data_IF_635165331908
#
_entry.id   IF_635165331908
#
_cell.length_a   1.000
_cell.length_b   1.000
_cell.length_c   1.000
_cell.angle_alpha   90.00
_cell.angle_beta   90.00
_cell.angle_gamma   90.00
#
_symmetry.space_group_name_H-M   'P 1'
#
loop_
_entity.id
_entity.type
_entity.pdbx_description
1 polymer ?
#
# COMPACT_ATOMS: atom_id res chain seq x y z
N UNK A 1 15.84 7.43 -1.95
CA UNK A 1 14.57 8.01 -2.64
C UNK A 1 13.61 7.98 -1.95
N UNK A 2 13.27 6.98 -1.00
CA UNK A 2 11.90 6.66 -0.17
C UNK A 2 11.71 8.43 1.10
N UNK A 3 13.06 8.60 1.87
CA UNK A 3 13.14 9.50 2.68
C UNK A 3 12.57 11.03 1.73
N UNK A 4 13.04 11.45 0.50
CA UNK A 4 12.87 12.36 0.27
C UNK A 4 11.29 12.30 -0.59
N UNK A 5 10.88 11.31 -1.04
CA UNK A 5 9.39 11.19 -1.31
C UNK A 5 8.99 11.35 -0.25
N UNK A 6 8.63 10.67 0.83
CA UNK A 6 8.27 11.01 2.02
C UNK A 6 8.53 12.42 2.83
N UNK A 7 9.24 13.28 2.73
CA UNK A 7 9.71 14.19 2.82
C UNK A 7 8.09 15.28 2.08
N UNK A 8 8.04 15.14 0.93
CA UNK A 8 7.12 15.96 -0.02
C UNK A 8 5.66 15.60 -0.16
N UNK A 9 5.27 14.02 1.01
CA UNK A 9 4.17 13.86 1.42
C UNK A 9 3.70 12.50 0.10
N UNK A 10 4.21 12.53 -0.34
CA UNK A 10 3.90 11.16 -1.38
C UNK A 10 4.46 9.74 -0.67
N UNK A 11 3.86 8.86 -1.47
CA UNK A 11 3.36 7.22 -1.01
C UNK A 11 4.34 7.36 -1.58
N UNK A 12 5.52 6.01 -0.58
CA UNK A 12 6.48 5.58 -0.74
C UNK A 12 6.73 3.90 -1.05
N UNK A 13 7.18 3.10 -2.26
CA UNK A 13 6.96 1.88 -2.05
C UNK A 13 7.27 1.02 -0.65
N UNK A 14 6.04 0.51 -0.55
CA UNK A 14 6.30 -1.01 0.28
C UNK A 14 6.60 -2.15 -0.27
N UNK A 15 6.01 -2.32 -1.43
CA UNK A 15 6.18 -3.90 -2.14
C UNK A 15 6.49 -3.57 -3.41
N UNK A 16 7.92 -3.97 -4.10
CA UNK A 16 8.45 -4.00 -5.58
C UNK A 16 7.92 -5.02 -5.86
N UNK A 17 7.14 -4.75 -7.13
CA UNK A 17 7.17 -6.16 -8.13
C UNK A 17 8.31 -6.20 -8.40
N UNK A 18 8.56 -7.65 -8.97
CA UNK A 18 9.91 -7.39 -9.92
C UNK A 18 9.56 -7.85 -11.52
N UNK A 19 10.21 -6.66 -12.66
CA UNK A 19 9.91 -7.45 -13.79
C UNK A 19 10.07 -8.48 -14.52
N UNK A 20 10.48 -9.03 -14.19
CA UNK A 20 11.40 -10.54 -14.96
C UNK A 20 10.46 -12.02 -13.89
N UNK A 21 10.42 -11.37 -12.95
CA UNK A 21 9.40 -12.83 -12.21
C UNK A 21 8.17 -11.96 -11.42
N UNK A 22 7.31 -13.10 -11.23
CA UNK A 22 6.03 -12.99 -10.00
C UNK A 22 6.09 -12.63 -8.83
N UNK A 23 7.72 -12.26 -7.95
CA UNK A 23 8.43 -12.27 -7.18
C UNK A 23 8.11 -10.41 -6.33
N UNK A 24 7.64 -10.36 -5.19
CA UNK A 24 8.08 -8.73 -5.10
C UNK A 24 8.65 -8.66 -3.55
N UNK A 25 9.68 -7.66 -4.07
CA UNK A 25 10.44 -7.08 -2.28
C UNK A 25 9.69 -6.51 -1.74
N UNK A 26 9.49 -6.54 -0.55
CA UNK A 26 9.52 -5.82 0.90
C UNK A 26 10.57 -4.65 1.07
N UNK A 27 10.46 -3.26 1.00
CA UNK A 27 11.13 -2.39 0.78
C UNK A 27 11.33 -2.12 2.31
N UNK A 28 11.41 -2.73 3.37
CA UNK A 28 11.80 -2.42 4.60
C UNK A 28 13.09 -1.72 4.95
N UNK A 29 14.20 -1.39 4.22
CA UNK A 29 15.59 -1.30 4.70
C UNK A 29 15.22 0.00 3.97
N UNK A 30 14.73 0.53 2.95
CA UNK A 30 14.51 1.63 2.68
C UNK A 30 13.10 2.77 2.79
N UNK A 31 12.39 1.93 4.22
CA UNK A 31 11.92 2.80 4.67
C UNK A 31 12.57 3.10 6.35
N UNK A 32 13.63 2.67 6.78
CA UNK A 32 13.97 2.62 7.91
C UNK A 32 14.66 4.18 8.47
N UNK A 33 15.24 4.65 7.37
CA UNK A 33 15.74 6.03 7.47
C UNK A 33 14.43 6.88 7.73
N UNK A 34 13.07 6.59 7.26
CA UNK A 34 12.28 7.81 7.43
C UNK A 34 11.18 7.91 8.89
N UNK A 35 11.76 8.81 9.43
CA UNK A 35 11.61 9.97 10.42
C UNK A 35 10.51 10.79 10.55
N UNK A 36 9.47 10.95 11.30
CA UNK A 36 7.65 11.81 11.11
C UNK A 36 7.73 12.09 12.39
N UNK A 37 7.40 13.48 12.41
CA UNK A 37 6.55 13.72 13.93
C UNK A 37 5.44 13.93 13.24
N UNK A 38 4.30 13.81 14.61
CA UNK A 38 3.28 13.99 14.56
C UNK A 38 2.20 14.46 16.05
N UNK A 39 1.36 14.96 15.97
CA UNK A 39 0.80 15.00 17.36
C UNK A 39 -0.58 14.54 18.01
N UNK A 40 -0.50 13.40 18.35
CA UNK A 40 -1.55 12.66 18.75
C UNK A 40 -2.77 13.73 19.36
N UNK A 41 -3.85 12.81 19.41
CA UNK A 41 -4.97 13.76 20.05
C UNK A 41 -4.64 14.01 21.60
N UNK A 42 -4.07 12.97 22.34
CA UNK A 42 -3.63 12.83 23.67
C UNK A 42 -2.58 13.93 24.15
N UNK A 43 -2.12 14.71 23.18
CA UNK A 43 -0.92 15.75 23.71
C UNK A 43 -1.71 17.07 22.94
N UNK A 44 -2.62 17.17 22.57
CA UNK A 44 -3.72 18.77 21.92
C UNK A 44 -3.35 19.40 22.06
N UNK A 45 -3.81 19.60 23.70
CA UNK A 45 -3.66 20.72 25.18
C UNK A 45 -2.17 21.14 25.14
N UNK A 46 -1.27 19.96 25.12
CA UNK A 46 0.58 20.52 25.39
C UNK A 46 0.93 21.17 23.98
N UNK A 47 2.08 21.72 24.35
CA UNK A 47 3.05 21.75 23.04
C UNK A 47 4.16 20.35 22.56
N UNK A 48 3.55 19.31 22.85
CA UNK A 48 4.44 18.00 23.00
C UNK A 48 3.88 17.33 21.27
N UNK A 49 5.05 16.57 20.93
CA UNK A 49 4.94 16.01 19.87
C UNK A 49 5.59 14.67 19.67
N UNK A 50 5.60 13.89 19.22
CA UNK A 50 6.15 12.67 18.73
C UNK A 50 7.01 12.74 17.45
N UNK A 51 8.22 12.10 17.81
CA UNK A 51 8.87 11.94 16.62
C UNK A 51 9.60 10.37 16.55
N UNK A 52 8.95 10.01 15.39
CA UNK A 52 9.74 8.22 15.58
C UNK A 52 9.95 7.78 14.14
N UNK A 53 10.80 6.83 14.04
CA UNK A 53 11.10 5.88 12.92
C UNK A 53 9.65 5.56 12.28
N UNK A 54 8.99 5.87 11.26
CA UNK A 54 7.98 5.21 10.87
C UNK A 54 8.17 3.30 10.52
N UNK A 55 8.47 2.69 10.45
CA UNK A 55 8.85 1.68 10.78
C UNK A 55 8.94 0.82 12.10
N UNK A 56 9.06 1.40 13.30
CA UNK A 56 8.90 0.95 14.69
C UNK A 56 7.69 1.65 15.21
N UNK A 57 7.05 2.84 14.45
CA UNK A 57 5.97 3.01 15.09
C UNK A 57 4.73 2.73 15.00
N UNK A 58 3.92 2.75 15.93
CA UNK A 58 2.76 1.51 16.29
C UNK A 58 1.17 1.62 15.52
N UNK A 59 1.13 1.94 14.52
CA UNK A 59 0.48 3.04 13.74
C UNK A 59 -0.95 1.60 13.23
N UNK A 60 -1.96 2.05 13.18
CA UNK A 60 -2.82 1.57 12.21
C UNK A 60 -2.87 1.16 10.93
N UNK A 61 -2.81 -0.03 10.61
CA UNK A 61 -2.51 -0.33 9.08
C UNK A 61 -3.61 -0.52 8.12
N UNK A 62 -4.00 0.55 6.92
CA UNK A 62 -5.12 -0.20 6.12
C UNK A 62 -4.64 0.17 4.80
N UNK A 63 -5.62 -1.11 4.19
CA UNK A 63 -4.87 -1.26 2.97
C UNK A 63 -5.85 -1.03 1.80
N UNK A 64 -5.79 -0.45 0.84
CA UNK A 64 -6.74 -0.56 -0.71
C UNK A 64 -6.50 -1.56 -1.46
N UNK A 65 -7.05 -2.17 -2.12
CA UNK A 65 -7.13 -2.65 -2.94
C UNK A 65 -8.25 -2.60 -3.89
N UNK A 66 -8.33 -3.35 -5.21
CA UNK A 66 -9.36 -3.23 -6.61
C UNK A 66 -9.33 -4.25 -7.13
N UNK A 67 -10.57 -5.14 -7.63
CA UNK A 67 -10.90 -5.95 -8.02
C UNK A 67 -10.39 -5.48 -9.96
N UNK A 68 -10.67 -6.55 -11.07
CA UNK A 68 -9.97 -6.24 -12.32
C UNK A 68 -11.22 -5.21 -13.35
N UNK A 69 -12.70 -4.96 -12.68
CA UNK A 69 -13.89 -4.52 -13.11
C UNK A 69 -13.73 -2.61 -12.53
N UNK A 70 -12.43 -2.49 -11.24
CA UNK A 70 -13.11 -1.23 -10.51
C UNK A 70 -12.64 0.04 -11.48
N UNK A 71 -13.55 0.38 -12.33
CA UNK A 71 -13.00 1.63 -13.04
C UNK A 71 -12.89 3.38 -12.37
N UNK A 72 -12.96 2.93 -10.75
CA UNK A 72 -13.20 3.94 -10.00
C UNK A 72 -12.29 5.23 -10.26
N UNK A 73 -12.76 6.47 -10.26
CA UNK A 73 -12.22 7.82 -10.51
C UNK A 73 -10.68 8.19 -9.53
N UNK A 74 -11.21 7.60 -8.13
CA UNK A 74 -10.80 8.07 -6.67
C UNK A 74 -9.02 7.35 -6.52
N UNK A 75 -8.90 6.12 -7.25
CA UNK A 75 -7.84 5.57 -7.39
C UNK A 75 -6.73 6.13 -8.68
N UNK A 76 -6.58 7.38 -8.58
CA UNK A 76 -5.88 7.90 -9.83
C UNK A 76 -5.43 7.20 -10.63
N UNK A 77 -6.16 6.09 -11.95
CA UNK A 77 -5.38 5.59 -12.80
C UNK A 77 -6.12 5.14 -14.04
N UNK A 78 -7.41 5.51 -14.05
CA UNK A 78 -7.93 5.16 -15.79
C UNK A 78 -8.67 6.39 -16.08
N UNK A 79 -7.66 7.88 -16.23
CA UNK A 79 -8.54 8.68 -16.92
C UNK A 79 -7.80 9.50 -17.71
N UNK A 80 -6.38 9.33 -17.42
CA UNK A 80 -5.56 9.56 -18.35
C UNK A 80 -5.47 8.83 -19.36
N UNK A 81 -4.69 9.12 -20.68
CA UNK A 81 -4.35 8.57 -21.90
C UNK A 81 -3.45 7.72 -21.48
N UNK A 82 -3.58 6.66 -21.68
CA UNK A 82 -2.83 5.22 -21.09
C UNK A 82 -3.14 4.45 -19.94
N UNK A 83 -4.38 5.10 -19.56
CA UNK A 83 -4.92 3.96 -18.91
C UNK A 83 -5.53 2.65 -18.74
N UNK A 84 -5.71 2.33 -19.99
CA UNK A 84 -6.44 1.07 -21.05
C UNK A 84 -5.30 0.23 -21.53
N UNK A 85 -3.50 0.79 -21.55
CA UNK A 85 -2.48 0.27 -21.87
C UNK A 85 -1.64 -0.45 -20.41
N UNK A 86 -1.83 -1.73 -20.85
CA UNK A 86 -1.59 -2.75 -20.00
C UNK A 86 -0.26 -2.50 -19.17
N UNK A 87 0.12 -1.88 -17.80
CA UNK A 87 0.95 -1.76 -16.81
C UNK A 87 2.20 -2.58 -16.78
N UNK A 88 2.95 -2.86 -17.73
CA UNK A 88 3.93 -3.93 -17.48
C UNK A 88 4.94 -3.61 -16.16
N UNK A 89 5.17 -2.31 -15.21
CA UNK A 89 5.89 -2.03 -14.60
C UNK A 89 5.36 -1.77 -13.44
N UNK A 90 4.13 -1.55 -12.56
CA UNK A 90 3.29 -0.68 -11.82
C UNK A 90 2.13 -1.69 -10.82
N UNK A 91 1.60 -2.81 -11.96
CA UNK A 91 1.22 -3.81 -11.66
C UNK A 91 2.17 -4.89 -10.13
N UNK A 92 1.14 -5.17 -8.89
CA UNK A 92 1.79 -5.39 -7.91
C UNK A 92 2.64 -4.84 -7.12
N UNK A 93 2.66 -3.41 -7.74
CA UNK A 93 3.12 -2.13 -6.62
C UNK A 93 2.22 -1.52 -5.14
N UNK A 94 3.00 -2.06 -4.15
CA UNK A 94 1.93 -1.81 -3.16
C UNK A 94 2.76 -0.20 -2.92
N UNK A 95 2.22 0.89 -2.29
CA UNK A 95 2.74 2.04 -1.75
C UNK A 95 2.07 2.29 -0.61
N UNK A 96 2.74 2.52 -0.13
CA UNK A 96 2.54 3.23 1.83
C UNK A 96 2.48 4.46 1.88
N UNK A 97 1.45 5.43 2.97
CA UNK A 97 1.13 6.79 3.13
C UNK A 97 0.62 6.49 4.28
N UNK A 98 0.96 8.03 5.40
CA UNK A 98 0.67 8.37 6.20
C UNK A 98 -0.04 9.71 6.44
N UNK A 99 -1.15 8.97 7.14
CA UNK A 99 -1.76 10.53 7.95
C UNK A 99 -1.44 10.53 9.45
N UNK A 100 -0.45 12.34 9.33
CA UNK A 100 0.00 12.53 10.46
C UNK A 100 -0.68 13.58 11.19
N UNK A 101 -1.19 13.62 12.36
CA UNK A 101 -2.44 14.35 12.84
C UNK A 101 -1.40 15.56 13.49
N UNK A 102 -1.93 16.75 13.12
CA UNK A 102 -0.66 18.17 13.64
C UNK A 102 -1.36 18.62 14.55
N UNK A 103 -2.60 18.77 15.37
CA UNK A 103 -2.82 18.97 16.58
C UNK A 103 -3.18 20.65 16.52
N UNK A 104 -3.08 21.39 15.46
CA UNK A 104 -3.76 23.12 15.64
C UNK A 104 -5.10 23.07 14.43
N UNK A 105 -5.06 23.77 15.51
CA UNK A 105 -6.45 24.69 15.26
C UNK A 105 -7.82 24.17 14.13
N UNK A 106 -7.83 23.17 13.36
CA UNK A 106 -8.92 22.54 12.90
C UNK A 106 -8.94 21.20 13.22
N UNK A 107 -10.11 20.71 13.30
CA UNK A 107 -9.97 19.36 13.33
C UNK A 107 -9.35 18.27 12.09
N UNK A 108 -8.44 17.79 13.08
CA UNK A 108 -7.64 16.18 12.45
C UNK A 108 -8.77 15.62 11.99
N UNK A 109 -8.24 14.62 10.45
CA UNK A 109 -9.75 13.99 10.29
C UNK A 109 -9.63 12.57 10.89
N UNK A 110 -8.32 12.66 11.59
CA UNK A 110 -7.94 11.07 12.07
C UNK A 110 -7.43 12.10 13.43
N UNK A 111 -7.65 11.68 14.72
CA UNK A 111 -7.25 12.03 15.73
C UNK A 111 -5.77 11.47 16.47
N UNK A 112 -5.93 10.30 15.31
CA UNK A 112 -3.93 9.85 16.04
C UNK A 112 -3.50 9.38 14.26
N UNK A 113 -2.24 9.36 14.47
CA UNK A 113 -1.37 8.45 13.49
C UNK A 113 -1.93 7.15 12.37
N UNK A 114 -2.47 7.40 11.41
CA UNK A 114 -2.60 6.13 10.89
C UNK A 114 -1.37 5.89 8.93
N UNK A 115 -1.39 4.63 8.76
CA UNK A 115 -0.68 4.26 7.88
C UNK A 115 -2.06 4.14 6.69
N UNK A 116 -1.41 4.10 5.31
CA UNK A 116 -2.40 3.50 4.32
C UNK A 116 -1.64 3.07 3.51
N UNK A 117 -2.14 1.19 2.83
CA UNK A 117 -1.19 1.28 1.81
C UNK A 117 -2.23 0.79 0.33
N UNK A 118 -1.59 1.12 -0.52
CA UNK A 118 -2.59 1.20 -1.66
C UNK A 118 -1.60 0.34 -3.08
N UNK A 119 -2.27 -1.09 -2.68
CA UNK A 119 -1.85 -1.79 -4.35
C UNK A 119 -2.71 -1.38 -5.33
N UNK A 120 -1.41 -1.31 -5.92
CA UNK A 120 -1.84 -1.22 -7.56
C UNK A 120 -1.77 -2.35 -8.68
N UNK A 121 -3.16 -2.67 -9.10
CA UNK A 121 -3.29 -3.61 -10.22
C UNK A 121 -4.43 -4.37 -9.80
N UNK A 122 -4.57 -5.32 -10.13
CA UNK A 122 -5.98 -6.09 -9.79
C UNK A 122 -5.35 -7.52 -9.09
N UNK A 123 -6.31 -7.52 -7.82
CA UNK A 123 -5.55 -8.48 -7.10
C UNK A 123 -5.06 -9.86 -7.49
N UNK A 124 -6.30 -10.38 -8.51
CA UNK A 124 -6.20 -12.14 -8.92
C UNK A 124 -4.61 -11.68 -9.97
N UNK A 125 -4.30 -10.45 -10.38
CA UNK A 125 -3.03 -10.43 -11.21
C UNK A 125 -1.38 -10.61 -9.81
N UNK A 126 -2.04 -10.39 -8.26
CA UNK A 126 -0.73 -10.30 -7.71
C UNK A 126 -1.69 -10.70 -6.14
N UNK A 127 -1.89 -12.06 -6.12
CA UNK A 127 -2.39 -12.30 -5.11
C UNK A 127 -0.97 -12.48 -3.69
N UNK A 128 -0.21 -12.70 -3.92
CA UNK A 128 0.69 -13.02 -2.83
C UNK A 128 1.18 -11.38 -2.31
N UNK A 129 1.34 -10.37 -3.30
CA UNK A 129 1.17 -8.94 -2.45
C UNK A 129 -0.39 -8.69 -1.51
N UNK A 130 -1.43 -9.21 -2.50
CA UNK A 130 -2.59 -8.97 -1.40
C UNK A 130 -2.85 -9.89 -0.41
N UNK A 131 -2.70 -11.11 -0.60
CA UNK A 131 -2.53 -11.69 0.57
C UNK A 131 -1.43 -11.42 1.93
N UNK A 132 -0.62 -10.90 1.74
CA UNK A 132 -0.03 -10.33 2.52
C UNK A 132 0.20 -8.88 3.08
N UNK A 133 -0.33 -8.23 2.35
CA UNK A 133 -1.09 -6.91 2.70
C UNK A 133 -2.57 -6.83 3.55
N UNK A 134 -3.31 -8.21 3.30
CA UNK A 134 -4.47 -8.56 3.96
C UNK A 134 -3.98 -9.06 5.14
N UNK A 135 -3.30 -9.75 5.89
CA UNK A 135 -2.44 -10.18 6.89
C UNK A 135 -2.15 -9.40 7.63
N UNK A 136 -1.48 -8.30 7.47
CA UNK A 136 -0.92 -7.42 8.02
C UNK A 136 -1.92 -5.91 8.68
N UNK A 137 -3.00 -6.07 7.57
CA UNK A 137 -3.40 -4.81 7.47
C UNK A 137 -5.00 -4.85 8.89
N UNK A 138 -5.40 -3.96 9.90
CA UNK A 138 -6.32 -3.93 10.42
C UNK A 138 -7.40 -3.93 9.59
N UNK A 139 -7.44 -3.28 8.80
CA UNK A 139 -8.75 -3.89 7.58
C UNK A 139 -8.24 -3.62 6.15
N UNK A 140 -9.39 -3.81 5.38
CA UNK A 140 -8.77 -3.98 4.30
C UNK A 140 -9.88 -3.39 3.53
N UNK A 141 -9.73 -2.48 2.16
CA UNK A 141 -10.89 -1.71 1.57
C UNK A 141 -11.09 -2.51 0.05
N UNK A 142 -11.80 -3.37 -0.53
CA UNK A 142 -11.68 -3.66 -1.73
C UNK A 142 -12.63 -2.95 -2.57
N UNK A 143 -11.94 -2.54 -3.53
CA UNK A 143 -13.13 -1.05 -4.84
C UNK A 143 -13.10 -2.52 -5.76
N UNK A 144 -14.83 -2.69 -6.05
CA UNK A 144 -15.09 -3.15 -7.27
C UNK A 144 -16.40 -2.76 -7.93
N UNK A 145 -16.50 -3.35 -9.04
CA UNK A 145 -18.08 -2.90 -9.50
C UNK A 145 -18.89 -4.01 -9.58
N UNK A 146 -18.10 -5.02 -9.47
CA UNK A 146 -18.53 -6.10 -9.85
C UNK A 146 -17.79 -7.51 -9.18
N UNK A 147 -18.19 -8.80 -8.87
CA UNK A 147 -17.67 -9.73 -8.38
C UNK A 147 -17.91 -11.18 -9.87
N UNK A 148 -16.40 -10.98 -10.06
CA UNK A 148 -16.49 -12.25 -10.96
C UNK A 148 -15.92 -13.73 -9.97
N UNK A 149 -15.94 -14.79 -10.67
CA UNK A 149 -16.03 -15.99 -10.28
C UNK A 149 -14.47 -16.28 -9.46
N UNK A 150 -13.18 -15.90 -9.97
CA UNK A 150 -11.74 -16.00 -9.59
C UNK A 150 -11.89 -15.35 -8.46
N UNK A 151 -11.92 -14.10 -8.64
CA UNK A 151 -12.26 -12.95 -7.98
C UNK A 151 -13.03 -13.31 -6.18
N UNK A 152 -14.35 -14.19 -6.49
CA UNK A 152 -14.88 -14.45 -5.52
C UNK A 152 -14.45 -15.92 -4.50
N UNK A 153 -13.41 -16.65 -5.09
CA UNK A 153 -12.73 -18.00 -4.54
C UNK A 153 -11.57 -17.04 -4.10
N UNK A 154 -10.77 -16.25 -4.23
CA UNK A 154 -10.18 -15.37 -3.58
C UNK A 154 -10.55 -15.10 -2.92
N UNK A 155 -11.60 -13.96 -2.45
CA UNK A 155 -12.01 -13.55 -1.34
C UNK A 155 -12.68 -14.41 0.12
N UNK A 156 -13.32 -15.66 -0.81
CA UNK A 156 -13.78 -16.21 0.34
C UNK A 156 -12.56 -17.15 0.68
N UNK A 157 -11.42 -17.72 0.17
CA UNK A 157 -10.43 -17.89 1.13
C UNK A 157 -9.79 -17.43 2.07
N UNK A 158 -10.00 -16.14 2.41
CA UNK A 158 -9.31 -15.06 3.03
C UNK A 158 -10.18 -15.40 4.90
N UNK A 159 -9.11 -16.23 5.34
CA UNK A 159 -9.29 -16.30 6.93
C UNK A 159 -9.57 -14.45 7.31
N UNK A 160 -10.17 -14.42 8.34
CA UNK A 160 -10.97 -13.28 9.41
C UNK A 160 -11.23 -12.21 8.70
N UNK A 161 -12.08 -12.81 6.88
CA UNK A 161 -12.51 -12.06 6.23
C UNK A 161 -13.79 -11.12 7.06
N UNK A 162 -14.33 -11.29 8.00
CA UNK A 162 -15.42 -10.90 8.22
C UNK A 162 -14.89 -9.87 9.08
N UNK A 163 -13.87 -9.82 9.70
CA UNK A 163 -13.38 -8.71 10.52
C UNK A 163 -12.53 -7.58 9.84
N UNK A 164 -12.00 -8.05 8.97
CA UNK A 164 -10.95 -7.02 8.13
C UNK A 164 -11.51 -6.65 6.93
N UNK A 165 -12.32 -7.46 6.08
CA UNK A 165 -12.73 -7.07 4.83
C UNK A 165 -13.85 -6.25 4.65
N UNK A 166 -13.85 -4.74 4.18
CA UNK A 166 -14.73 -3.97 3.88
C UNK A 166 -14.79 -3.79 1.83
N UNK A 167 -15.59 -4.34 1.55
CA UNK A 167 -16.17 -4.04 0.03
C UNK A 167 -17.03 -2.35 -0.17
N UNK A 168 -16.27 -1.61 -1.39
CA UNK A 168 -16.55 -0.36 -1.32
C UNK A 168 -17.03 -0.66 -2.98
N UNK A 169 -18.51 -0.63 -3.48
CA UNK A 169 -19.12 -1.05 -4.30
C UNK A 169 -19.06 0.34 -5.12
N UNK A 170 -18.73 0.09 -6.23
CA UNK A 170 -19.08 1.15 -7.00
C UNK A 170 -20.36 1.20 -7.92
N UNK A 171 -21.58 1.69 -7.74
CA UNK A 171 -22.39 2.14 -8.36
C UNK A 171 -22.68 2.65 -9.53
N UNK A 172 -22.34 2.58 -10.84
CA UNK A 172 -23.52 3.26 -12.17
C UNK A 172 -24.57 3.28 -12.53
N UNK A 173 -25.12 4.21 -12.73
CA UNK A 173 -26.70 4.33 -13.52
C UNK A 173 -26.45 3.33 -14.97
N UNK A 174 -27.31 2.42 -14.59
CA UNK A 174 -27.35 1.09 -15.49
C UNK A 174 -26.31 -0.63 -14.94
N UNK A 175 -26.31 0.01 -13.72
CA UNK A 175 -25.34 -1.14 -13.63
C UNK A 175 -26.44 -2.45 -13.40
N UNK A 176 -25.90 -3.70 -14.28
CA UNK A 176 -26.63 -4.69 -13.95
C UNK A 176 -27.08 -5.13 -12.85
N UNK A 177 -28.40 -5.90 -12.86
CA UNK A 177 -29.19 -6.55 -11.63
C UNK A 177 -28.09 -7.57 -11.00
N UNK A 178 -27.36 -8.56 -12.21
CA UNK A 178 -26.96 -9.54 -11.87
C UNK A 178 -25.50 -9.03 -11.14
N UNK A 179 -25.12 -8.11 -11.52
CA UNK A 179 -23.69 -7.39 -10.73
C UNK A 179 -23.39 -7.38 -9.25
N UNK A 180 -24.99 -6.96 -9.00
CA UNK A 180 -25.36 -6.62 -7.17
C UNK A 180 -25.69 -8.08 -6.89
N UNK A 181 -26.21 -8.56 -7.29
CA UNK A 181 -26.36 -10.03 -6.87
C UNK A 181 -25.07 -10.96 -6.79
N UNK A 182 -24.10 -10.44 -7.90
CA UNK A 182 -22.63 -11.45 -7.37
C UNK A 182 -22.37 -10.75 -6.36
N UNK A 183 -22.00 -9.52 -5.85
CA UNK A 183 -21.74 -8.80 -4.61
C UNK A 183 -22.27 -9.35 -2.88
N UNK A 184 -24.15 -9.18 -3.20
CA UNK A 184 -24.77 -9.67 -1.87
C UNK A 184 -24.38 -11.57 -1.70
N UNK A 185 -24.63 -11.67 -3.16
CA UNK A 185 -24.01 -13.62 -2.31
C UNK A 185 -22.79 -13.36 -1.56
N UNK A 186 -21.65 -12.83 -2.07
CA UNK A 186 -20.66 -13.09 -1.77
C UNK A 186 -20.32 -12.28 0.05
N UNK A 187 -20.95 -11.36 0.21
CA UNK A 187 -21.49 -10.53 1.53
C UNK A 187 -21.68 -11.18 2.39
N UNK A 188 -23.08 -12.01 2.19
CA UNK A 188 -24.23 -13.14 2.87
C UNK A 188 -22.95 -14.31 3.39
N UNK A 189 -22.26 -14.88 2.09
CA UNK A 189 -21.62 -15.86 2.22
C UNK A 189 -19.97 -15.43 3.58
N UNK A 190 -19.65 -14.46 3.64
CA UNK A 190 -18.50 -13.92 3.89
C UNK A 190 -19.09 -13.37 5.52
N UNK A 191 -20.26 -13.29 5.74
CA UNK A 191 -20.93 -12.46 6.40
C UNK A 191 -20.62 -11.50 6.98
N UNK A 192 -20.02 -10.42 6.01
CA UNK A 192 -19.48 -9.70 5.80
C UNK A 192 -20.77 -8.40 6.61
N UNK A 193 -20.00 -7.46 7.33
CA UNK A 193 -20.69 -6.56 8.40
C UNK A 193 -21.36 -5.43 7.09
N UNK A 194 -22.84 -5.28 7.36
CA UNK A 194 -23.79 -4.33 6.80
C UNK A 194 -22.80 -3.00 6.40
N UNK A 195 -21.57 -2.76 6.78
CA UNK A 195 -20.63 -1.26 6.37
C UNK A 195 -20.02 -1.50 4.98
N UNK A 196 -20.30 -2.63 4.77
CA UNK A 196 -20.33 -2.43 2.80
C UNK A 196 -20.87 -1.47 2.32
N UNK A 197 -20.53 -0.58 1.88
CA UNK A 197 -20.77 0.85 1.21
C UNK A 197 -21.11 0.22 -0.19
N UNK A 198 -21.92 0.61 -0.39
CA UNK A 198 -22.25 0.77 -1.69
C UNK A 198 -22.40 2.07 -2.42
N UNK A 199 -22.11 2.79 -3.12
CA UNK A 199 -21.65 4.20 -3.54
C UNK A 199 -22.79 4.97 -4.58
N UNK A 200 -23.27 5.56 -4.23
CA UNK A 200 -24.47 6.06 -4.89
C UNK A 200 -23.77 6.74 -6.19
N UNK A 201 -24.46 7.22 -7.67
CA UNK A 201 -23.90 7.82 -8.57
C UNK A 201 -22.96 9.21 -8.87
N UNK A 202 -24.07 9.70 -7.45
CA UNK A 202 -23.97 11.59 -7.29
C UNK A 202 -22.98 11.20 -6.35
N UNK A 203 -22.23 10.75 -5.68
CA UNK A 203 -21.45 11.27 -4.61
C UNK A 203 -19.70 11.70 -5.09
N UNK A 204 -19.82 13.79 -4.57
CA UNK A 204 -18.86 13.97 -4.06
C UNK A 204 -17.86 13.51 -3.77
N UNK A 205 -16.71 13.55 -4.73
CA UNK A 205 -15.15 13.01 -3.93
C UNK A 205 -15.20 13.37 -2.48
N UNK A 206 -15.09 14.76 -2.20
CA UNK A 206 -15.17 15.05 -0.93
C UNK A 206 -16.14 13.93 0.24
N UNK A 207 -17.64 14.56 0.03
CA UNK A 207 -18.27 13.29 0.56
C UNK A 207 -17.74 12.14 0.84
N UNK A 208 -17.70 11.15 -0.71
CA UNK A 208 -16.82 10.17 -0.39
C UNK A 208 -15.88 10.00 0.50
N UNK A 209 -14.73 11.05 0.35
CA UNK A 209 -13.33 10.74 1.21
C UNK A 209 -14.23 11.20 3.04
N UNK A 210 -14.93 12.00 3.36
CA UNK A 210 -15.68 12.09 4.75
C UNK A 210 -16.20 10.61 4.91
N UNK A 211 -17.16 10.60 4.60
CA UNK A 211 -17.58 9.12 4.83
C UNK A 211 -16.83 7.57 5.20
N UNK A 212 -15.68 7.30 4.40
CA UNK A 212 -14.72 6.88 4.51
C UNK A 212 -13.68 6.68 5.55
N UNK A 213 -13.26 8.10 5.86
CA UNK A 213 -12.17 8.92 7.11
C UNK A 213 -13.10 8.63 8.33
N UNK A 214 -14.75 8.34 8.34
CA UNK A 214 -15.76 8.31 8.93
C UNK A 214 -15.73 6.80 9.62
N UNK A 215 -15.71 5.85 8.53
CA UNK A 215 -16.01 4.64 8.55
C UNK A 215 -14.38 4.28 9.06
N UNK A 216 -12.95 4.62 8.70
CA UNK A 216 -12.26 4.10 9.31
C UNK A 216 -11.78 4.56 10.41
N UNK A 217 -12.32 5.94 11.00
CA UNK A 217 -11.95 5.88 12.47
C UNK A 217 -12.75 5.27 13.08
N UNK A 218 -14.11 5.12 13.30
CA UNK A 218 -15.25 3.73 13.53
C UNK A 218 -14.19 2.18 13.99
N UNK A 219 -13.58 1.92 13.02
CA UNK A 219 -12.83 0.83 13.05
C UNK A 219 -11.90 1.03 13.72
N UNK A 220 -11.26 1.98 13.98
CA UNK A 220 -9.74 2.51 14.14
C UNK A 220 -9.91 2.01 15.95
N UNK A 221 -11.20 2.65 16.81
CA UNK A 221 -10.88 2.65 18.05
C UNK A 221 -10.80 1.16 18.41
N UNK A 222 -10.47 0.74 19.39
CA UNK A 222 -9.79 -0.29 20.11
C UNK A 222 -9.28 -1.62 19.17
N UNK A 223 -8.75 -1.21 17.72
CA UNK A 223 -7.86 -2.10 17.63
C UNK A 223 -6.41 -2.03 16.99
N UNK A 224 -6.12 -3.15 17.21
CA UNK A 224 -4.60 -3.91 17.43
C UNK A 224 -3.63 -2.58 16.07
N UNK A 225 -2.60 -2.02 16.57
CA UNK A 225 -1.29 -1.51 16.05
C UNK A 225 -0.88 -2.48 15.31
N UNK A 226 0.15 -2.23 13.91
CA UNK A 226 1.49 -2.82 13.99
C UNK A 226 2.06 -1.94 13.31
N UNK A 227 3.42 -2.08 13.63
CA UNK A 227 5.21 -1.96 13.32
C UNK A 227 5.18 -2.35 11.91
N UNK A 228 5.85 -1.12 11.02
CA UNK A 228 6.15 -1.62 9.49
C UNK A 228 7.60 -3.40 9.42
N UNK A 229 8.52 -2.91 10.43
CA UNK A 229 9.30 -3.91 11.14
C UNK A 229 8.77 -5.36 11.15
N UNK A 230 7.81 -5.49 11.55
CA UNK A 230 7.17 -7.04 12.05
C UNK A 230 6.43 -7.71 10.91
N UNK A 231 6.25 -6.76 9.89
CA UNK A 231 5.65 -7.52 8.66
C UNK A 231 6.85 -8.03 7.86
N UNK A 232 8.15 -8.25 8.39
CA UNK A 232 9.44 -9.54 7.58
C UNK A 232 8.61 -10.17 8.21
N UNK A 233 8.64 -10.85 8.90
CA UNK A 233 8.17 -12.43 9.55
C UNK A 233 7.11 -12.83 7.81
N UNK A 234 5.54 -12.55 7.92
CA UNK A 234 5.16 -12.63 7.35
C UNK A 234 4.94 -11.91 5.46
N UNK A 235 6.37 -11.37 5.41
CA UNK A 235 6.90 -11.49 4.48
C UNK A 235 7.19 -12.55 3.67
N UNK A 236 8.57 -12.81 4.60
CA UNK A 236 9.36 -14.11 4.42
C UNK A 236 8.06 -15.46 4.16
N UNK A 237 7.01 -15.66 4.86
CA UNK A 237 6.18 -16.99 5.31
C UNK A 237 5.52 -16.79 3.82
N UNK A 238 5.23 -15.92 3.27
CA UNK A 238 4.28 -15.89 2.11
C UNK A 238 5.26 -15.48 0.57
N UNK A 239 6.71 -15.69 0.77
CA UNK A 239 7.50 -15.84 -0.05
C UNK A 239 8.00 -14.59 -1.07
N UNK A 240 7.92 -13.38 -0.53
CA UNK A 240 8.02 -12.63 -0.57
C UNK A 240 10.03 -12.28 0.22
N UNK A 241 10.40 -11.83 -1.09
CA UNK A 241 11.68 -11.08 -0.64
C UNK A 241 11.95 -9.90 0.23
N UNK A 242 13.15 -9.36 1.01
CA UNK A 242 13.62 -8.26 1.70
C UNK A 242 14.51 -7.92 1.42
N UNK A 243 14.74 -6.39 0.72
CA UNK A 243 15.48 -5.85 0.39
C UNK A 243 16.55 -5.73 2.44
N UNK A 244 16.20 -5.66 3.10
CA UNK A 244 17.08 -5.88 4.17
C UNK A 244 17.70 -7.15 4.36
N UNK A 245 18.99 -6.85 4.31
CA UNK A 245 20.11 -8.08 4.38
C UNK A 245 19.86 -8.66 5.84
N UNK A 246 19.30 -10.09 5.77
CA UNK A 246 18.98 -10.71 7.52
C UNK A 246 20.26 -11.54 7.25
N UNK A 247 20.92 -12.36 6.37
CA UNK A 247 22.33 -13.10 7.03
C UNK A 247 23.55 -12.39 7.04
N UNK A 248 24.14 -12.57 7.82
CA UNK A 248 25.49 -12.83 8.27
C UNK A 248 27.00 -12.44 6.80
N UNK A 249 26.22 -13.41 5.77
CA UNK A 249 26.65 -13.25 4.09
C UNK A 249 26.32 -12.34 2.92
N UNK A 250 25.34 -11.71 3.52
CA UNK A 250 24.70 -11.14 3.02
C UNK A 250 25.10 -9.66 3.71
N UNK A 251 25.39 -9.54 5.11
CA UNK A 251 25.90 -8.09 5.53
C UNK A 251 27.49 -7.82 4.90
N UNK A 252 27.93 -9.23 4.97
CA UNK A 252 29.43 -8.93 5.03
C UNK A 252 29.81 -8.49 3.14
N UNK A 253 29.23 -9.18 2.48
CA UNK A 253 28.63 -8.68 1.01
C UNK A 253 28.99 -7.42 0.64
N UNK A 254 27.51 -7.08 1.81
CA UNK A 254 27.06 -5.61 1.40
C UNK A 254 28.58 -4.49 1.90
N UNK A 255 28.98 -5.16 3.07
CA UNK A 255 30.23 -3.93 3.05
C UNK A 255 31.17 -3.94 2.34
N UNK A 256 31.36 -5.45 1.82
CA UNK A 256 32.53 -5.64 0.84
C UNK A 256 32.27 -4.42 -0.30
N UNK A 257 30.69 -4.66 -0.59
CA UNK A 257 30.58 -3.05 -1.58
C UNK A 257 30.93 -2.05 -1.18
N UNK A 258 29.99 -1.69 -0.10
CA UNK A 258 30.14 -0.51 0.16
C UNK A 258 31.68 0.39 0.59
N UNK A 259 32.67 -0.60 1.25
CA UNK A 259 34.31 -0.63 1.32
C UNK A 259 34.96 -0.28 -0.08
N UNK A 260 34.17 -0.86 -1.23
CA UNK A 260 34.80 -0.95 -2.56
C UNK A 260 34.46 0.40 -3.25
N UNK A 261 33.48 1.37 -2.83
CA UNK A 261 32.61 2.16 -3.44
C UNK A 261 33.33 3.41 -2.83
N UNK A 262 34.11 3.29 -1.24
CA UNK A 262 34.71 4.20 -0.73
C UNK A 262 35.97 4.38 -1.44
N UNK A 263 36.37 3.01 -1.56
CA UNK A 263 37.74 3.26 -2.19
C UNK A 263 38.48 3.94 -3.69
N UNK A 264 37.36 3.48 -4.17
CA UNK A 264 37.56 3.85 -5.90
C UNK A 264 36.69 5.21 -6.43
N UNK A 265 37.59 6.32 -7.37
CA UNK A 265 37.13 7.07 -7.98
C UNK A 265 35.69 6.71 -8.33
N UNK A 266 35.06 8.52 -8.25
CA UNK A 266 32.94 7.75 -8.63
C UNK A 266 33.48 8.03 -9.81
N UNK A 267 34.34 8.31 -10.66
CA UNK A 267 34.10 7.95 -12.56
C UNK A 267 34.74 6.72 -12.91
N UNK A 268 35.59 5.34 -11.93
CA UNK A 268 36.14 4.50 -12.01
C UNK A 268 35.21 3.17 -11.69
N UNK A 269 34.34 3.52 -10.55
CA UNK A 269 32.96 2.75 -10.06
C UNK A 269 32.04 2.69 -11.22
N UNK A 270 31.51 3.99 -11.64
CA UNK A 270 30.76 3.94 -13.09
C UNK A 270 31.03 3.50 -13.98
N UNK A 271 32.27 3.33 -14.31
CA UNK A 271 32.72 2.80 -15.76
C UNK A 271 32.69 1.27 -15.34
N UNK A 272 33.03 0.80 -14.62
CA UNK A 272 33.17 -1.05 -14.04
C UNK A 272 31.65 -1.71 -13.12
N UNK A 273 30.80 -0.64 -12.82
CA UNK A 273 29.31 -1.18 -12.27
C UNK A 273 28.30 -1.81 -13.37
N UNK A 274 27.99 -3.00 -13.72
CA UNK A 274 27.08 -3.29 -14.32
C UNK A 274 26.14 -2.64 -14.91
N UNK A 275 25.61 -1.78 -13.92
CA UNK A 275 24.34 -0.60 -13.96
C UNK A 275 24.75 0.16 -14.84
N UNK A 276 25.66 0.19 -15.08
CA UNK A 276 26.06 1.62 -15.62
C UNK A 276 26.11 1.07 -17.50
N UNK A 277 26.90 0.17 -17.60
CA UNK A 277 26.94 -0.74 -18.89
C UNK A 277 25.87 -1.11 -19.40
N UNK A 278 24.56 -1.13 -18.97
CA UNK A 278 23.64 -0.81 -19.44
C UNK A 278 22.89 0.10 -20.11
N UNK A 279 23.20 0.81 -19.69
CA UNK A 279 22.90 2.50 -19.99
C UNK A 279 23.52 3.14 -21.08
N UNK A 280 24.99 2.70 -21.09
CA UNK A 280 25.67 3.59 -22.12
C UNK A 280 25.77 2.29 -23.57
N UNK A 281 25.07 1.47 -23.88
CA UNK A 281 24.56 0.87 -24.90
C UNK A 281 23.98 1.75 -26.24
N UNK A 282 23.74 2.86 -25.69
CA UNK A 282 23.55 3.45 -26.95
C UNK A 282 23.67 5.04 -26.87
N UNK A 283 24.69 5.42 -27.60
CA UNK A 283 25.67 6.58 -28.25
C UNK A 283 24.40 7.42 -28.47
N UNK A 284 24.59 8.62 -27.72
CA UNK A 284 24.29 9.89 -28.26
C UNK A 284 25.62 10.86 -27.56
N UNK A 285 26.11 11.11 -28.69
CA UNK A 285 27.28 12.23 -28.43
C UNK A 285 26.46 13.38 -28.00
N UNK A 286 27.31 13.93 -27.33
CA UNK A 286 26.82 15.74 -27.11
C UNK A 286 26.55 16.53 -28.78
#
# INVERSE_FOLDING_TARGET
MALKMSMCQFSVPLLMPHVNNSQSTLMLWALRDIVKEWRPYSLSESRGFVENHIVQAKIPFYSFVRLQNCKSQYLHTQEMKGGAIKRHIANGLAEVSWYLPRGRGHPDVFPDPIAFANLRGNISESLAQFTFLFQVSTATFVFLDKIEKEEHEILTSLQDAKSKLFLVVNRKDGSAKEDLESVKKTVKELDLPKQCESKYPNVNVVEFSEKLSAAINKITVGKPTMNIENMLNKAVELGLSVDECTSDDQKKTAEKIVKGIRVQKIPDYKANSFLCKALTGKGYRC
#
